data_IF_678449941901
#
_entry.id   IF_678449941901
#
_cell.length_a   1.000
_cell.length_b   1.000
_cell.length_c   1.000
_cell.angle_alpha   90.00
_cell.angle_beta   90.00
_cell.angle_gamma   90.00
#
_symmetry.space_group_name_H-M   'P 1'
#
loop_
_entity.id
_entity.type
_entity.pdbx_description
1 polymer ?
#
# COMPACT_ATOMS: atom_id res chain seq x y z
N UNK A 1 12.15 10.11 1.62
CA UNK A 1 10.84 10.99 2.98
C UNK A 1 9.48 10.53 3.06
N UNK A 2 8.52 9.78 2.55
CA UNK A 2 7.32 9.86 2.33
C UNK A 2 6.84 8.14 2.61
N UNK A 3 7.38 6.92 2.25
CA UNK A 3 6.74 5.10 2.22
C UNK A 3 6.61 5.84 3.72
N UNK A 4 7.62 5.67 5.21
CA UNK A 4 7.30 5.19 5.76
C UNK A 4 5.73 5.30 6.33
N UNK A 5 5.10 6.80 6.48
CA UNK A 5 3.79 7.34 6.60
C UNK A 5 2.75 6.31 5.88
N UNK A 6 3.28 6.17 4.48
CA UNK A 6 1.88 5.04 3.79
C UNK A 6 2.09 3.52 4.96
N UNK A 7 3.46 3.23 4.92
CA UNK A 7 3.02 2.06 5.30
C UNK A 7 3.12 1.42 6.88
N UNK A 8 3.03 2.47 7.19
CA UNK A 8 2.57 2.24 8.62
C UNK A 8 0.94 2.60 8.85
N UNK A 9 0.47 3.52 7.84
CA UNK A 9 -1.06 3.66 7.90
C UNK A 9 -1.78 2.57 7.12
N UNK A 10 -1.22 1.80 6.06
CA UNK A 10 -2.06 0.91 4.74
C UNK A 10 -1.35 -0.74 4.97
N UNK A 11 -0.01 -0.28 5.11
CA UNK A 11 0.73 -2.08 4.87
C UNK A 11 0.99 -2.35 6.62
N UNK A 12 1.03 -1.73 6.87
CA UNK A 12 2.03 -2.51 8.67
C UNK A 12 0.69 -2.35 9.55
N UNK A 13 -0.58 -1.64 9.10
CA UNK A 13 -1.51 -1.38 10.30
C UNK A 13 -2.52 -2.16 10.55
N UNK A 14 -2.47 -3.32 10.08
CA UNK A 14 -3.04 -4.56 10.63
C UNK A 14 -3.31 -5.40 8.88
N UNK A 15 -4.09 -6.38 9.24
CA UNK A 15 -3.85 -7.85 7.94
C UNK A 15 -4.69 -7.21 6.93
N UNK A 16 -4.21 -7.32 5.29
CA UNK A 16 -4.59 -7.04 4.37
C UNK A 16 -6.50 -7.27 4.32
N UNK A 17 -6.73 -6.76 3.40
CA UNK A 17 -8.41 -6.51 3.56
C UNK A 17 -9.13 -6.50 4.71
N UNK A 18 -8.76 -6.63 5.65
CA UNK A 18 -9.71 -5.93 7.32
C UNK A 18 -9.37 -4.43 7.44
N UNK A 19 -10.52 -3.98 8.22
CA UNK A 19 -11.10 -2.50 8.11
C UNK A 19 -10.13 -2.75 9.50
N UNK A 20 -8.97 -1.52 9.72
CA UNK A 20 -8.99 -1.09 10.42
C UNK A 20 -9.10 0.24 11.38
N UNK A 21 -9.76 0.46 12.33
CA UNK A 21 -10.07 1.33 12.99
C UNK A 21 -9.63 2.45 14.05
N UNK A 22 -9.01 3.69 13.88
CA UNK A 22 -7.92 4.84 14.59
C UNK A 22 -9.15 5.65 15.42
N UNK A 23 -8.89 5.24 16.72
CA UNK A 23 -9.34 6.40 17.27
C UNK A 23 -9.08 7.75 17.64
N UNK A 24 -9.00 9.04 17.10
CA UNK A 24 -8.53 10.24 17.63
C UNK A 24 -9.12 10.83 18.56
N UNK A 25 -8.62 11.67 19.09
CA UNK A 25 -8.87 12.92 20.38
C UNK A 25 -8.32 13.75 19.53
N UNK A 26 -9.50 14.21 19.28
CA UNK A 26 -9.47 15.91 18.74
C UNK A 26 -9.39 16.75 20.01
N UNK A 27 -8.26 17.99 20.27
CA UNK A 27 -8.53 19.07 20.89
C UNK A 27 -9.10 20.29 20.09
N UNK A 28 -10.06 21.02 20.60
CA UNK A 28 -10.39 22.18 20.45
C UNK A 28 -9.85 23.32 20.78
N UNK A 29 -10.15 24.60 20.26
CA UNK A 29 -9.68 25.95 20.42
C UNK A 29 -10.16 26.24 22.07
N UNK A 30 -11.17 25.62 22.01
CA UNK A 30 -12.00 25.98 23.50
C UNK A 30 -11.78 25.36 24.74
N UNK A 31 -10.84 24.43 24.35
CA UNK A 31 -10.31 23.07 25.36
C UNK A 31 -10.80 21.87 25.66
N UNK A 32 -12.34 21.90 24.67
CA UNK A 32 -12.83 20.46 24.99
C UNK A 32 -11.90 19.61 24.10
N UNK A 33 -12.01 18.01 24.67
CA UNK A 33 -11.90 17.28 23.81
C UNK A 33 -12.76 16.10 22.88
N UNK A 34 -12.94 15.90 21.89
CA UNK A 34 -13.97 14.97 21.30
C UNK A 34 -13.11 13.51 20.62
N UNK A 35 -13.62 12.55 21.23
CA UNK A 35 -13.11 11.09 20.78
C UNK A 35 -13.48 11.05 18.85
N UNK A 36 -13.09 11.37 17.90
CA UNK A 36 -13.60 10.72 16.28
C UNK A 36 -12.88 9.32 16.14
N UNK A 37 -13.22 8.78 15.17
CA UNK A 37 -13.26 7.56 14.78
C UNK A 37 -13.03 7.32 13.22
N UNK A 38 -11.88 6.71 12.64
CA UNK A 38 -11.46 7.03 11.15
C UNK A 38 -11.23 5.01 10.66
N UNK A 39 -11.79 4.70 9.97
CA UNK A 39 -11.72 3.58 9.64
C UNK A 39 -10.38 3.86 8.45
N UNK A 40 -9.81 2.26 7.89
CA UNK A 40 -9.59 2.30 6.84
C UNK A 40 -9.06 0.92 6.73
N UNK A 41 -8.67 0.30 4.98
CA UNK A 41 -8.57 -1.05 4.42
C UNK A 41 -7.28 -0.86 3.61
N UNK A 42 -6.65 -1.78 3.37
CA UNK A 42 -5.70 -1.83 2.19
C UNK A 42 -6.11 -2.85 1.48
N UNK A 43 -5.97 -2.93 0.43
CA UNK A 43 -6.76 -3.94 -0.41
C UNK A 43 -5.01 -3.85 -1.81
N UNK A 44 -4.86 -5.37 -1.59
CA UNK A 44 -3.57 -5.67 -1.70
C UNK A 44 -4.52 -5.79 -3.52
N UNK A 45 -3.26 -5.36 -4.52
CA UNK A 45 -3.36 -5.19 -5.94
C UNK A 45 -1.71 -5.65 -6.21
N UNK A 46 -1.83 -6.35 -7.57
CA UNK A 46 -0.95 -7.24 -8.42
C UNK A 46 -0.87 -6.70 -9.79
N UNK A 47 -0.07 -7.00 -10.38
CA UNK A 47 -0.01 -6.95 -12.29
C UNK A 47 -1.19 -7.89 -12.57
N UNK A 48 -1.17 -8.99 -12.12
CA UNK A 48 -1.89 -10.33 -12.32
C UNK A 48 -3.65 -9.56 -12.06
N UNK A 49 -4.13 -8.77 -11.39
CA UNK A 49 -5.04 -8.16 -11.40
C UNK A 49 -5.40 -7.24 -12.55
N UNK A 50 -5.05 -7.17 -13.55
CA UNK A 50 -4.66 -6.09 -14.64
C UNK A 50 -4.95 -6.90 -15.82
N UNK A 51 -6.15 -7.91 -16.14
CA UNK A 51 -5.64 -8.26 -17.56
C UNK A 51 -5.86 -7.64 -18.92
N UNK A 52 -6.18 -5.93 -18.61
CA UNK A 52 -5.84 -5.31 -20.23
C UNK A 52 -4.64 -4.62 -20.10
N UNK A 53 -3.79 -5.01 -19.27
CA UNK A 53 -2.63 -4.56 -19.01
C UNK A 53 -1.84 -5.38 -19.95
N UNK A 54 -1.81 -6.78 -19.54
CA UNK A 54 -1.28 -8.24 -20.10
C UNK A 54 -1.58 -8.38 -21.49
N UNK A 55 -2.96 -8.14 -21.78
CA UNK A 55 -3.12 -8.02 -23.16
C UNK A 55 -2.95 -6.84 -24.00
N UNK A 56 -2.89 -5.59 -23.47
CA UNK A 56 -2.47 -4.86 -24.76
C UNK A 56 -0.16 -4.71 -24.80
N UNK A 57 -0.10 -5.67 -23.49
CA UNK A 57 1.69 -6.21 -23.52
C UNK A 57 1.82 -7.16 -23.42
N UNK A 58 1.91 -7.97 -24.25
CA UNK A 58 2.43 -9.31 -24.09
C UNK A 58 3.66 -9.58 -23.30
N UNK A 59 4.46 -8.43 -23.93
CA UNK A 59 5.94 -8.75 -23.10
C UNK A 59 6.05 -8.00 -21.62
N UNK A 60 5.23 -7.73 -21.37
CA UNK A 60 5.18 -6.81 -19.89
C UNK A 60 6.23 -7.70 -18.67
N UNK A 61 5.80 -8.71 -18.68
CA UNK A 61 6.12 -9.77 -17.09
C UNK A 61 7.51 -10.02 -17.53
N UNK A 62 7.98 -10.04 -19.01
CA UNK A 62 9.29 -10.88 -19.42
C UNK A 62 10.38 -9.14 -19.33
N UNK A 63 9.77 -7.76 -19.65
CA UNK A 63 10.70 -6.51 -19.30
C UNK A 63 10.70 -6.62 -17.79
N UNK A 64 9.49 -7.09 -16.94
CA UNK A 64 10.09 -6.55 -15.16
C UNK A 64 10.97 -7.50 -14.91
N UNK A 65 11.16 -8.97 -15.65
CA UNK A 65 11.58 -10.02 -15.68
C UNK A 65 12.86 -9.94 -15.27
N UNK A 66 13.32 -9.06 -16.03
CA UNK A 66 15.03 -8.54 -17.12
C UNK A 66 15.77 -7.45 -15.68
N UNK A 67 14.78 -7.00 -15.01
CA UNK A 67 15.10 -5.46 -13.93
C UNK A 67 15.90 -6.16 -12.92
N UNK A 68 16.44 -5.44 -12.17
CA UNK A 68 17.22 -5.66 -10.80
C UNK A 68 16.08 -6.34 -10.11
N UNK A 69 16.83 -7.29 -8.88
CA UNK A 69 16.21 -8.05 -8.09
C UNK A 69 15.35 -7.13 -7.41
N UNK A 70 15.63 -5.96 -7.12
CA UNK A 70 14.64 -4.71 -6.41
C UNK A 70 13.53 -4.30 -6.97
N UNK A 71 13.65 -3.58 -8.27
CA UNK A 71 12.87 -3.50 -9.13
C UNK A 71 11.62 -4.18 -9.63
N UNK A 72 12.46 -5.43 -9.74
CA UNK A 72 11.15 -6.79 -10.45
C UNK A 72 10.36 -7.40 -9.26
N UNK A 73 10.65 -7.13 -8.31
CA UNK A 73 10.32 -7.65 -6.85
C UNK A 73 8.66 -6.57 -6.28
N UNK A 74 9.42 -5.54 -6.59
CA UNK A 74 8.79 -4.17 -6.10
C UNK A 74 7.71 -4.17 -6.94
N UNK A 75 7.46 -4.10 -8.53
CA UNK A 75 6.82 -4.12 -9.50
C UNK A 75 6.22 -5.13 -9.65
N UNK A 76 6.79 -6.78 -9.50
CA UNK A 76 5.66 -7.75 -9.69
C UNK A 76 4.75 -8.03 -8.74
N UNK A 77 5.41 -7.78 -7.00
CA UNK A 77 4.70 -8.57 -6.26
C UNK A 77 4.82 -7.40 -4.64
N UNK A 78 4.77 -5.98 -5.42
CA UNK A 78 4.66 -5.00 -4.16
C UNK A 78 5.89 -5.35 -3.32
N UNK A 79 6.67 -5.95 -3.33
CA UNK A 79 7.72 -6.13 -2.59
C UNK A 79 8.60 -5.14 -2.72
N UNK A 80 8.65 -3.92 -1.50
CA UNK A 80 9.03 -2.35 -1.26
C UNK A 80 10.04 -2.45 -0.19
N UNK A 81 10.55 -3.81 0.11
CA UNK A 81 11.63 -3.37 1.01
C UNK A 81 12.99 -4.16 0.88
N UNK A 82 12.90 -4.50 -0.26
CA UNK A 82 14.17 -5.37 -1.23
C UNK A 82 14.83 -3.48 -1.17
N UNK A 83 15.80 -3.12 -0.73
CA UNK A 83 17.23 -2.54 -1.10
C UNK A 83 18.36 -2.66 -1.67
N UNK A 84 19.11 -2.17 -2.71
CA UNK A 84 20.36 -2.56 -3.31
C UNK A 84 21.61 -2.53 -2.38
#
# INVERSE_FOLDING_TARGET
MGHGWVKERFITAGPPEKTVWECLQIRFPDGHRENRFRSRVCVQASVFDNPKLLENNPNYLENLGLMSPAERDALLYGDWDRFE
#
